data_IF_623732499819
#
_entry.id   IF_623732499819
#
_cell.length_a   1.000
_cell.length_b   1.000
_cell.length_c   1.000
_cell.angle_alpha   90.00
_cell.angle_beta   90.00
_cell.angle_gamma   90.00
#
_symmetry.space_group_name_H-M   'P 1'
#
loop_
_entity.id
_entity.type
_entity.pdbx_description
1 polymer ?
#
# COMPACT_ATOMS: atom_id res chain seq x y z
N UNK A 1 29.99 11.28 -29.40
CA UNK A 1 29.23 12.51 -28.65
C UNK A 1 28.99 12.50 -27.06
N UNK A 2 30.17 12.74 -26.63
CA UNK A 2 30.45 13.02 -25.17
C UNK A 2 29.32 14.15 -24.29
N UNK A 3 29.04 14.63 -23.56
CA UNK A 3 28.16 15.62 -23.14
C UNK A 3 29.44 16.38 -21.84
N UNK A 4 29.53 17.61 -21.57
CA UNK A 4 30.38 18.35 -21.41
C UNK A 4 30.35 18.46 -20.29
N UNK A 5 31.28 18.51 -18.72
CA UNK A 5 30.99 18.82 -17.61
C UNK A 5 31.08 20.25 -17.18
N UNK A 6 30.60 20.71 -16.32
CA UNK A 6 30.65 22.06 -16.06
C UNK A 6 31.90 22.36 -15.17
N UNK A 7 32.13 23.65 -15.17
CA UNK A 7 33.57 24.33 -14.53
C UNK A 7 33.48 24.66 -13.25
N UNK A 8 33.99 24.67 -12.41
CA UNK A 8 34.62 25.28 -11.22
C UNK A 8 34.67 26.91 -11.14
N UNK A 9 34.41 27.11 -10.35
CA UNK A 9 35.01 28.71 -10.23
C UNK A 9 34.46 29.67 -8.98
N UNK A 10 35.01 29.54 -7.47
CA UNK A 10 34.91 30.53 -6.31
C UNK A 10 35.78 31.86 -6.76
N UNK A 11 35.16 32.72 -6.88
CA UNK A 11 35.72 34.00 -6.56
C UNK A 11 34.42 35.19 -6.13
N UNK A 12 35.00 35.41 -4.90
CA UNK A 12 34.50 36.60 -4.92
C UNK A 12 33.47 36.69 -3.02
N UNK A 13 35.00 36.91 -2.18
CA UNK A 13 34.75 37.34 -0.63
C UNK A 13 34.53 38.95 -1.05
N UNK A 14 34.34 39.65 -0.03
CA UNK A 14 34.99 40.71 0.68
C UNK A 14 33.71 42.23 0.14
N UNK A 15 32.99 42.68 1.38
CA UNK A 15 33.14 44.08 1.52
C UNK A 15 32.40 44.21 3.26
N UNK A 16 33.39 43.98 4.31
CA UNK A 16 33.19 44.72 4.99
C UNK A 16 32.13 46.07 5.58
N UNK A 17 31.76 45.13 7.16
CA UNK A 17 31.60 46.30 8.09
C UNK A 17 31.44 48.28 7.82
N UNK A 18 29.92 47.91 8.83
CA UNK A 18 29.60 49.43 9.45
C UNK A 18 28.73 49.46 10.55
N UNK A 19 28.87 49.60 11.95
CA UNK A 19 27.81 50.77 13.06
C UNK A 19 26.73 50.10 13.70
N UNK A 20 27.16 49.82 14.68
CA UNK A 20 26.34 50.47 15.63
C UNK A 20 25.51 50.38 16.54
N UNK A 21 24.82 50.20 17.41
CA UNK A 21 24.17 50.43 18.67
C UNK A 21 22.96 51.57 18.66
N UNK A 22 21.79 51.34 18.93
CA UNK A 22 20.77 52.23 19.91
C UNK A 22 19.78 51.35 20.58
N UNK A 23 19.34 51.84 21.28
CA UNK A 23 18.50 51.26 22.25
C UNK A 23 16.91 51.32 21.82
N UNK A 24 16.25 50.60 22.51
CA UNK A 24 14.81 50.83 22.59
C UNK A 24 14.37 49.69 23.81
N UNK A 25 13.00 50.53 24.39
CA UNK A 25 12.75 49.82 25.72
C UNK A 25 11.98 48.97 25.37
N UNK A 26 11.27 47.94 26.57
CA UNK A 26 10.43 46.90 26.65
C UNK A 26 8.98 47.89 26.73
N UNK A 27 8.18 47.37 25.54
CA UNK A 27 7.09 47.10 25.18
C UNK A 27 6.01 46.37 25.86
N UNK A 28 5.55 46.69 26.66
CA UNK A 28 4.31 45.64 27.75
C UNK A 28 3.15 45.10 26.42
N UNK A 29 3.44 43.58 26.31
CA UNK A 29 2.25 42.98 25.76
C UNK A 29 0.93 43.38 25.86
N UNK A 30 -0.54 43.82 25.35
CA UNK A 30 -1.70 44.08 25.74
C UNK A 30 -1.88 42.68 26.01
N UNK A 31 -2.26 41.96 26.87
CA UNK A 31 -3.46 40.88 27.05
C UNK A 31 -4.61 40.70 26.48
N UNK A 32 -4.86 40.80 25.57
CA UNK A 32 -6.13 40.70 24.57
C UNK A 32 -6.77 39.26 24.78
N UNK A 33 -6.91 38.84 25.96
CA UNK A 33 -8.15 37.68 25.91
C UNK A 33 -9.56 38.50 25.72
N UNK A 34 -10.16 37.86 24.52
CA UNK A 34 -11.52 37.82 24.05
C UNK A 34 -12.12 37.41 22.79
N UNK A 35 -11.13 38.10 21.74
CA UNK A 35 -11.53 37.88 20.16
C UNK A 35 -11.13 36.48 19.85
N UNK A 36 -10.13 35.84 20.51
CA UNK A 36 -9.65 34.37 19.82
C UNK A 36 -10.46 33.26 20.46
N UNK A 37 -11.08 33.26 21.54
CA UNK A 37 -11.56 32.27 21.68
C UNK A 37 -13.10 32.14 21.26
N UNK A 38 -13.64 33.14 20.74
CA UNK A 38 -15.29 33.07 19.91
C UNK A 38 -14.45 33.01 18.77
N UNK A 39 -13.61 33.61 18.13
CA UNK A 39 -13.31 33.34 16.82
C UNK A 39 -13.14 31.30 16.33
N UNK A 40 -12.21 31.07 17.31
CA UNK A 40 -11.83 29.61 17.40
C UNK A 40 -13.51 28.97 17.53
N UNK A 41 -14.53 29.11 18.73
CA UNK A 41 -15.69 28.49 18.66
C UNK A 41 -16.51 28.64 17.58
N UNK A 42 -16.40 29.71 16.78
CA UNK A 42 -17.11 30.05 15.49
C UNK A 42 -16.71 29.13 14.48
N UNK A 43 -15.67 29.61 14.15
CA UNK A 43 -14.94 28.03 13.05
C UNK A 43 -14.82 26.68 13.10
N UNK A 44 -15.06 26.09 14.97
CA UNK A 44 -15.36 24.94 15.34
C UNK A 44 -16.67 24.51 15.01
N UNK A 45 -17.98 25.55 15.01
CA UNK A 45 -19.49 25.55 14.91
C UNK A 45 -19.30 25.76 13.34
N UNK A 46 -18.95 26.39 12.90
CA UNK A 46 -19.05 26.30 10.88
C UNK A 46 -18.07 24.84 10.59
N UNK A 47 -16.99 24.30 11.38
CA UNK A 47 -16.66 23.42 10.67
C UNK A 47 -17.52 21.79 11.19
N UNK A 48 -18.08 22.09 12.20
CA UNK A 48 -19.53 20.89 12.67
C UNK A 48 -20.49 20.94 11.86
N UNK A 49 -20.91 21.71 11.38
CA UNK A 49 -21.87 22.67 10.11
C UNK A 49 -21.55 21.60 9.29
N UNK A 50 -20.36 21.71 8.72
CA UNK A 50 -19.68 21.81 7.70
C UNK A 50 -19.71 19.62 7.41
N UNK A 51 -18.94 19.68 8.30
CA UNK A 51 -18.85 17.97 8.53
C UNK A 51 -20.27 17.65 8.66
N UNK A 52 -21.22 17.97 9.32
CA UNK A 52 -22.27 17.62 9.54
C UNK A 52 -23.36 17.53 8.65
N UNK A 53 -22.93 18.21 7.76
CA UNK A 53 -23.31 18.50 6.42
C UNK A 53 -23.08 17.81 5.26
N UNK A 54 -21.82 17.35 5.38
CA UNK A 54 -20.97 16.86 4.11
C UNK A 54 -20.71 15.04 4.39
N UNK A 55 -21.29 14.46 5.36
CA UNK A 55 -21.80 13.23 5.40
C UNK A 55 -23.10 12.15 5.80
N UNK A 56 -23.96 12.68 4.59
CA UNK A 56 -24.92 11.72 4.29
C UNK A 56 -24.63 11.40 2.62
N UNK A 57 -23.76 10.84 2.69
CA UNK A 57 -23.40 9.35 1.59
C UNK A 57 -24.61 8.46 1.67
N UNK A 58 -25.54 8.56 0.43
CA UNK A 58 -26.75 7.72 0.76
C UNK A 58 -26.15 6.28 1.24
N UNK A 59 -26.99 5.52 1.66
CA UNK A 59 -26.40 3.89 2.12
C UNK A 59 -26.07 2.98 1.27
N UNK A 60 -25.19 2.29 1.82
CA UNK A 60 -24.21 1.01 0.98
C UNK A 60 -25.74 0.49 0.67
N UNK A 61 -25.92 0.44 -0.73
CA UNK A 61 -27.17 -1.10 -1.09
C UNK A 61 -26.08 -1.82 -1.63
N UNK A 62 -27.16 -3.25 -1.70
CA UNK A 62 -26.37 -4.21 -2.01
C UNK A 62 -26.79 -4.55 -4.00
N UNK A 63 -25.72 -4.14 -5.19
CA UNK A 63 -25.94 -3.84 -5.74
C UNK A 63 -26.25 -5.91 -6.93
N UNK A 64 -26.89 -5.41 -7.71
CA UNK A 64 -27.27 -7.29 -8.17
C UNK A 64 -25.57 -7.46 -8.70
N UNK A 65 -25.30 -8.84 -8.65
CA UNK A 65 -24.13 -9.29 -9.39
C UNK A 65 -23.83 -9.97 -10.36
N UNK A 66 -25.36 -9.78 -10.95
CA UNK A 66 -25.72 -10.44 -12.46
C UNK A 66 -24.91 -9.28 -13.68
N UNK A 67 -24.57 -10.29 -14.69
CA UNK A 67 -23.80 -9.38 -15.65
C UNK A 67 -22.89 -8.44 -15.46
N UNK A 68 -22.23 -7.75 -16.49
CA UNK A 68 -20.91 -7.24 -16.42
C UNK A 68 -20.91 -6.11 -15.51
N UNK A 69 -20.02 -6.43 -14.30
CA UNK A 69 -19.88 -5.85 -13.24
C UNK A 69 -19.02 -4.40 -13.61
N UNK A 70 -19.51 -2.92 -13.73
CA UNK A 70 -18.18 -2.08 -13.84
C UNK A 70 -17.43 -2.09 -13.05
N UNK A 71 -15.95 -1.98 -13.21
CA UNK A 71 -14.51 -1.16 -12.55
C UNK A 71 -15.29 0.25 -11.46
N UNK A 72 -14.62 0.17 -10.38
CA UNK A 72 -14.77 1.86 -9.63
C UNK A 72 -14.05 2.76 -10.44
N UNK A 73 -13.88 4.01 -10.34
CA UNK A 73 -12.93 4.72 -11.37
C UNK A 73 -11.28 4.68 -10.84
N UNK A 74 -10.83 4.04 -9.49
CA UNK A 74 -9.61 4.08 -9.32
C UNK A 74 -9.20 2.84 -9.95
N UNK A 75 -10.39 1.54 -10.19
CA UNK A 75 -10.22 0.75 -11.05
C UNK A 75 -9.78 0.70 -12.17
N UNK A 76 -10.31 1.51 -12.85
CA UNK A 76 -10.86 1.82 -14.10
C UNK A 76 -8.94 2.45 -14.73
N UNK A 77 -8.55 3.14 -13.78
CA UNK A 77 -6.94 3.94 -14.08
C UNK A 77 -6.27 2.96 -13.97
N UNK A 78 -6.09 2.18 -12.68
CA UNK A 78 -5.13 0.70 -13.08
C UNK A 78 -5.41 -0.17 -14.23
N UNK A 79 -6.36 -0.52 -14.55
CA UNK A 79 -6.45 -1.65 -16.17
C UNK A 79 -6.38 -0.37 -16.94
N UNK A 80 -6.19 0.62 -17.15
CA UNK A 80 -5.71 1.68 -18.14
C UNK A 80 -4.18 1.56 -18.56
N UNK A 81 -3.56 1.64 -17.49
CA UNK A 81 -2.34 1.75 -17.28
C UNK A 81 -1.56 0.27 -17.59
N UNK A 82 -2.23 -0.88 -17.00
CA UNK A 82 -1.84 -2.32 -17.40
C UNK A 82 -1.86 -2.28 -18.86
N UNK A 83 -2.84 -2.24 -19.65
CA UNK A 83 -2.88 -1.98 -21.13
C UNK A 83 -2.03 -1.28 -21.93
N UNK A 84 -1.06 -0.22 -21.24
CA UNK A 84 -0.15 0.31 -21.84
C UNK A 84 1.24 -0.44 -21.74
N UNK A 85 1.44 -0.61 -20.36
CA UNK A 85 2.56 -1.54 -19.98
C UNK A 85 2.40 -2.65 -19.70
N UNK A 86 1.79 -3.67 -20.38
CA UNK A 86 1.67 -5.10 -19.64
C UNK A 86 2.96 -5.76 -18.88
N UNK A 87 2.34 -6.52 -18.36
CA UNK A 87 3.45 -7.31 -17.46
C UNK A 87 4.55 -6.60 -16.35
N UNK A 88 3.99 -5.21 -15.79
CA UNK A 88 4.68 -4.79 -14.88
C UNK A 88 4.38 -4.73 -13.67
N UNK A 89 5.26 -4.63 -12.59
CA UNK A 89 5.35 -5.44 -11.33
C UNK A 89 4.75 -3.82 -10.54
N UNK A 90 5.10 -3.18 -10.97
CA UNK A 90 4.71 -1.14 -10.60
C UNK A 90 3.73 -1.24 -9.27
N UNK A 91 3.08 -1.95 -9.43
CA UNK A 91 1.51 -1.69 -9.16
C UNK A 91 1.46 -3.18 -8.42
N UNK A 92 1.97 -4.26 -8.08
CA UNK A 92 2.56 -4.78 -6.80
C UNK A 92 3.11 -4.61 -5.16
N UNK A 93 1.91 -5.05 -4.36
CA UNK A 93 2.02 -4.21 -2.69
C UNK A 93 2.73 -5.93 -2.13
N UNK A 94 4.09 -5.54 -1.79
CA UNK A 94 5.20 -6.97 -1.24
C UNK A 94 4.70 -6.89 -0.07
N UNK A 95 4.84 -7.65 0.57
CA UNK A 95 5.18 -8.13 2.08
C UNK A 95 5.83 -9.06 2.55
N UNK A 96 6.70 -9.19 4.03
CA UNK A 96 7.78 -9.98 3.93
C UNK A 96 7.72 -9.70 5.29
N UNK A 97 7.20 -10.83 6.20
CA UNK A 97 7.01 -11.11 7.56
C UNK A 97 7.94 -12.77 8.22
N UNK A 98 8.71 -12.33 8.76
CA UNK A 98 9.86 -12.91 9.53
C UNK A 98 8.99 -13.46 11.13
N UNK A 99 8.71 -14.72 10.58
CA UNK A 99 7.75 -15.18 11.67
C UNK A 99 8.60 -16.02 12.58
N UNK A 100 8.37 -16.22 13.67
CA UNK A 100 9.69 -16.67 14.68
C UNK A 100 8.65 -17.95 15.55
N UNK A 101 9.05 -19.03 16.33
CA UNK A 101 8.55 -20.26 16.51
C UNK A 101 8.21 -21.38 15.93
N UNK A 102 7.83 -22.11 16.23
CA UNK A 102 7.12 -23.57 15.23
C UNK A 102 5.71 -22.60 14.45
N UNK A 103 5.57 -23.10 13.21
CA UNK A 103 4.34 -22.80 12.37
C UNK A 103 3.95 -23.73 12.16
N UNK A 104 2.56 -23.84 12.26
CA UNK A 104 1.53 -25.21 11.84
C UNK A 104 1.36 -24.13 10.30
N UNK A 105 2.01 -24.42 9.23
CA UNK A 105 2.04 -24.24 7.51
C UNK A 105 1.04 -24.69 7.20
N UNK A 106 0.16 -25.36 7.62
CA UNK A 106 -1.42 -25.98 7.61
C UNK A 106 -2.13 -25.22 8.05
N UNK A 107 -2.87 -24.77 8.68
CA UNK A 107 -3.38 -23.71 9.62
C UNK A 107 -2.72 -22.30 8.95
N UNK A 108 -1.69 -21.89 8.67
CA UNK A 108 -1.84 -20.88 7.99
C UNK A 108 -2.37 -20.41 6.74
N UNK A 109 -2.00 -22.01 5.48
CA UNK A 109 -2.80 -21.97 4.68
C UNK A 109 -4.17 -21.71 4.47
N UNK A 110 -4.84 -22.83 5.52
CA UNK A 110 -6.39 -22.61 5.88
C UNK A 110 -6.66 -21.03 6.03
N UNK A 111 -6.19 -20.41 6.87
CA UNK A 111 -6.37 -18.94 7.40
C UNK A 111 -6.30 -17.76 6.13
N UNK A 112 -5.21 -17.96 5.15
CA UNK A 112 -5.01 -16.98 4.20
C UNK A 112 -6.20 -17.73 3.10
N UNK A 113 -6.95 -19.13 2.77
CA UNK A 113 -8.03 -19.21 2.11
C UNK A 113 -8.71 -18.96 2.43
N UNK A 114 -9.31 -18.73 3.95
CA UNK A 114 -10.92 -17.72 4.57
C UNK A 114 -10.94 -16.21 4.14
N UNK A 115 -9.66 -15.94 4.31
CA UNK A 115 -9.58 -14.44 3.89
C UNK A 115 -9.90 -14.12 2.71
N UNK A 116 -9.60 -14.84 1.65
CA UNK A 116 -9.77 -14.74 0.37
C UNK A 116 -11.20 -15.43 0.07
N UNK A 117 -11.72 -16.49 0.92
CA UNK A 117 -13.06 -16.61 0.60
C UNK A 117 -13.83 -15.61 1.42
N UNK A 118 -13.71 -15.20 2.25
CA UNK A 118 -14.64 -14.10 2.79
C UNK A 118 -14.52 -12.57 1.98
N UNK A 119 -13.33 -12.10 1.08
CA UNK A 119 -13.43 -10.66 0.96
C UNK A 119 -13.14 -10.91 -0.82
N UNK A 120 -14.09 -10.28 -1.48
CA UNK A 120 -14.93 -10.76 -2.79
C UNK A 120 -13.28 -9.94 -3.37
N UNK A 121 -13.09 -8.77 -3.60
CA UNK A 121 -12.24 -8.15 -4.07
C UNK A 121 -10.56 -9.37 -4.39
N UNK A 122 -10.53 -9.85 -3.13
CA UNK A 122 -9.18 -11.01 -3.45
C UNK A 122 -9.41 -11.84 -4.33
N UNK A 123 -10.50 -12.48 -4.73
CA UNK A 123 -11.47 -12.91 -5.81
C UNK A 123 -11.94 -12.52 -7.32
N UNK A 124 -11.65 -11.01 -7.65
CA UNK A 124 -11.57 -10.73 -8.52
C UNK A 124 -10.96 -10.32 -9.49
N UNK A 125 -11.24 -10.63 -10.41
CA UNK A 125 -10.18 -10.93 -12.26
C UNK A 125 -10.59 -9.48 -12.53
N UNK A 126 -10.30 -8.77 -13.71
CA UNK A 126 -10.44 -7.72 -14.68
C UNK A 126 -10.57 -8.33 -16.25
N UNK A 127 -11.61 -8.46 -16.80
CA UNK A 127 -11.71 -8.40 -18.11
C UNK A 127 -12.14 -7.20 -19.23
N UNK A 128 -12.07 -7.61 -20.53
CA UNK A 128 -13.05 -6.27 -21.31
C UNK A 128 -13.72 -7.03 -22.19
N UNK A 129 -15.14 -6.50 -22.05
CA UNK A 129 -16.07 -6.78 -23.27
C UNK A 129 -17.15 -6.14 -23.68
N UNK A 130 -16.49 -6.09 -25.08
CA UNK A 130 -17.54 -5.28 -25.86
C UNK A 130 -16.82 -3.85 -25.67
N UNK A 131 -15.40 -3.75 -25.44
CA UNK A 131 -14.15 -2.45 -25.33
C UNK A 131 -14.65 -2.30 -23.69
N UNK A 132 -15.65 -2.83 -22.56
CA UNK A 132 -15.51 -2.16 -21.61
C UNK A 132 -14.96 -3.06 -20.64
N UNK A 133 -14.14 -2.36 -19.43
CA UNK A 133 -13.32 -3.02 -19.00
C UNK A 133 -14.96 -3.52 -17.68
N UNK A 134 -14.48 -4.75 -17.19
CA UNK A 134 -15.34 -5.67 -16.33
C UNK A 134 -14.03 -6.10 -15.12
N UNK A 135 -15.38 -6.94 -14.00
CA UNK A 135 -14.79 -7.21 -12.84
C UNK A 135 -15.48 -8.67 -13.29
N UNK A 136 -14.67 -9.41 -13.12
CA UNK A 136 -15.20 -10.83 -13.12
C UNK A 136 -14.51 -11.45 -11.72
N UNK A 137 -15.54 -11.82 -10.73
CA UNK A 137 -15.74 -12.03 -9.33
C UNK A 137 -15.71 -13.85 -9.45
N UNK A 138 -14.66 -14.47 -8.97
CA UNK A 138 -15.01 -15.86 -9.19
C UNK A 138 -15.27 -16.33 -7.48
N UNK A 139 -16.20 -18.02 -8.06
CA UNK A 139 -16.89 -17.70 -6.74
C UNK A 139 -16.06 -18.65 -5.28
N UNK A 140 -14.68 -19.24 -5.67
CA UNK A 140 -14.29 -19.44 -4.89
C UNK A 140 -12.43 -19.42 -5.48
N UNK A 141 -11.58 -19.24 -4.60
CA UNK A 141 -10.26 -19.31 -5.10
C UNK A 141 -9.43 -20.07 -4.06
N UNK A 142 -8.56 -20.99 -4.46
CA UNK A 142 -7.53 -22.17 -3.68
C UNK A 142 -6.36 -21.43 -4.36
N UNK A 143 -5.38 -21.01 -2.93
CA UNK A 143 -4.55 -20.47 -2.91
C UNK A 143 -3.70 -21.63 -2.33
N UNK A 144 -2.57 -22.00 -2.94
CA UNK A 144 -1.31 -23.00 -1.80
C UNK A 144 -0.19 -22.58 -1.79
N UNK A 145 -0.55 -22.84 -0.55
CA UNK A 145 1.07 -22.08 0.29
C UNK A 145 2.17 -22.94 -0.34
N UNK A 146 3.10 -22.06 -0.91
CA UNK A 146 4.46 -22.73 -1.99
C UNK A 146 4.79 -22.70 -1.08
N UNK A 147 6.02 -23.91 -0.10
CA UNK A 147 6.83 -23.63 0.60
C UNK A 147 8.47 -24.04 0.34
N UNK A 148 9.45 -23.34 0.44
CA UNK A 148 10.71 -23.19 -0.29
C UNK A 148 11.42 -23.90 1.10
N UNK A 149 12.42 -24.93 1.52
CA UNK A 149 13.22 -25.23 2.65
C UNK A 149 14.44 -25.19 1.87
N UNK A 150 15.20 -23.96 2.85
CA UNK A 150 16.36 -23.47 2.94
C UNK A 150 17.24 -23.61 4.51
N UNK A 151 16.75 -24.79 5.00
CA UNK A 151 17.35 -25.02 6.21
C UNK A 151 18.75 -25.75 6.44
N UNK A 152 18.97 -26.18 5.16
CA UNK A 152 20.39 -26.82 4.55
C UNK A 152 21.40 -26.11 4.27
N UNK A 153 21.07 -25.20 3.86
CA UNK A 153 21.68 -23.84 3.37
C UNK A 153 23.07 -23.00 4.61
N UNK A 154 24.03 -22.95 4.54
CA UNK A 154 24.86 -22.13 5.52
C UNK A 154 24.05 -20.39 6.09
N UNK A 155 24.04 -20.22 7.10
CA UNK A 155 23.33 -19.32 7.61
C UNK A 155 23.14 -17.86 6.59
N UNK A 156 24.49 -17.45 6.18
CA UNK A 156 24.66 -16.46 5.66
C UNK A 156 24.40 -16.53 3.86
N UNK A 157 24.37 -17.89 3.64
CA UNK A 157 23.87 -18.08 1.98
C UNK A 157 22.23 -17.64 1.93
N UNK A 158 21.43 -18.54 3.38
CA UNK A 158 20.21 -18.89 3.88
C UNK A 158 19.96 -17.45 3.84
N UNK A 159 20.08 -16.52 4.67
CA UNK A 159 19.49 -15.18 4.19
C UNK A 159 19.74 -14.40 2.77
N UNK A 160 21.01 -14.44 2.17
CA UNK A 160 21.08 -13.86 0.74
C UNK A 160 20.37 -14.67 -0.19
N UNK A 161 19.64 -16.04 -0.15
CA UNK A 161 19.05 -16.64 -0.64
C UNK A 161 17.44 -16.28 -0.45
N UNK A 162 17.04 -16.00 0.69
CA UNK A 162 15.91 -15.44 0.95
C UNK A 162 15.50 -14.16 0.92
N UNK A 163 16.49 -13.20 0.54
CA UNK A 163 16.60 -11.48 0.28
C UNK A 163 16.14 -11.89 -1.23
N UNK A 164 16.90 -13.00 -2.26
CA UNK A 164 16.78 -12.77 -3.63
C UNK A 164 15.51 -13.36 -3.76
N UNK A 165 14.50 -14.33 -3.31
CA UNK A 165 13.47 -14.86 -3.47
C UNK A 165 12.42 -13.83 -3.20
N UNK A 166 12.85 -13.33 -2.08
CA UNK A 166 11.35 -11.65 -1.92
C UNK A 166 11.36 -10.81 -2.88
N UNK A 167 12.53 -10.91 -3.38
CA UNK A 167 12.87 -9.97 -3.97
C UNK A 167 11.89 -10.36 -5.74
N UNK A 168 11.96 -11.69 -6.15
CA UNK A 168 11.64 -11.98 -7.29
C UNK A 168 10.11 -12.21 -7.08
N UNK A 169 9.87 -12.74 -5.65
CA UNK A 169 8.33 -12.75 -5.28
C UNK A 169 7.68 -11.24 -5.35
N UNK A 170 8.57 -10.49 -5.17
CA UNK A 170 7.75 -8.33 -5.06
C UNK A 170 7.65 -8.30 -6.64
N UNK A 171 8.97 -8.74 -7.48
CA UNK A 171 9.07 -8.37 -8.84
C UNK A 171 8.15 -9.42 -10.26
N UNK A 172 7.84 -9.98 -9.59
CA UNK A 172 6.54 -10.87 -10.45
C UNK A 172 5.03 -10.12 -10.80
N UNK A 173 5.04 -9.82 -12.30
CA UNK A 173 3.63 -9.17 -12.21
C UNK A 173 2.71 -9.94 -12.30
N UNK A 174 1.67 -9.46 -12.18
CA UNK A 174 0.29 -10.06 -12.31
C UNK A 174 -0.61 -10.06 -13.68
N UNK A 175 -1.29 -11.11 -14.06
CA UNK A 175 -2.37 -10.92 -15.22
C UNK A 175 -3.51 -10.84 -14.76
N UNK A 176 -3.62 -9.45 -14.80
CA UNK A 176 -5.04 -9.43 -14.38
C UNK A 176 -6.29 -10.04 -14.44
N UNK A 177 -6.28 -10.73 -15.88
CA UNK A 177 -7.13 -11.47 -16.53
C UNK A 177 -7.47 -13.05 -16.30
N UNK A 178 -6.54 -13.44 -15.83
CA UNK A 178 -6.38 -14.69 -15.71
C UNK A 178 -5.97 -15.78 -14.33
N UNK A 179 -5.38 -14.57 -13.40
CA UNK A 179 -4.61 -15.54 -11.96
C UNK A 179 -5.08 -14.27 -10.71
N UNK A 180 -5.39 -15.45 -9.78
CA UNK A 180 -5.87 -14.48 -8.52
C UNK A 180 -4.69 -13.34 -8.16
N UNK A 181 -4.90 -12.10 -8.29
CA UNK A 181 -4.07 -10.91 -7.30
C UNK A 181 -3.59 -11.06 -5.96
N UNK A 182 -3.04 -12.08 -5.77
CA UNK A 182 -2.78 -12.79 -4.29
C UNK A 182 -2.47 -13.60 -4.42
N UNK A 183 -0.79 -13.74 -3.85
CA UNK A 183 0.21 -14.77 -3.52
C UNK A 183 0.46 -15.08 -2.31
N UNK A 184 1.33 -15.92 -1.87
CA UNK A 184 2.19 -16.50 -0.78
C UNK A 184 2.76 -17.19 -0.89
N UNK A 185 4.02 -17.41 -0.45
CA UNK A 185 4.96 -17.81 -0.78
C UNK A 185 5.65 -17.84 0.98
N UNK A 186 6.46 -18.95 1.64
CA UNK A 186 6.87 -19.64 2.26
C UNK A 186 8.52 -19.87 2.57
N UNK A 187 8.94 -19.36 3.17
CA UNK A 187 10.60 -19.70 2.85
C UNK A 187 11.06 -19.92 4.17
N UNK A 188 10.85 -21.69 4.53
CA UNK A 188 11.31 -22.05 5.80
C UNK A 188 13.07 -21.68 6.09
N UNK A 189 13.53 -21.28 7.14
CA UNK A 189 14.83 -20.89 7.22
C UNK A 189 15.70 -21.65 8.72
N UNK A 190 14.41 -21.86 9.46
CA UNK A 190 15.07 -23.11 10.56
C UNK A 190 13.76 -23.63 11.19
N UNK A 191 13.06 -24.67 12.09
CA UNK A 191 12.03 -25.15 12.54
C UNK A 191 11.36 -24.05 13.50
N UNK A 192 11.99 -23.35 13.63
CA UNK A 192 11.73 -21.87 14.28
C UNK A 192 11.92 -20.73 13.94
N UNK A 193 11.80 -20.58 12.62
CA UNK A 193 12.13 -19.32 11.46
C UNK A 193 11.61 -19.37 10.50
N UNK A 194 10.67 -18.43 9.88
CA UNK A 194 10.25 -18.74 8.91
C UNK A 194 10.16 -17.41 8.27
N UNK A 195 9.90 -17.19 6.96
CA UNK A 195 9.55 -15.85 6.09
C UNK A 195 8.71 -15.85 5.08
N UNK A 196 7.04 -15.45 5.74
CA UNK A 196 5.67 -15.23 4.53
C UNK A 196 5.92 -14.15 3.50
N UNK A 197 6.37 -14.45 2.54
CA UNK A 197 6.12 -13.56 1.82
C UNK A 197 4.41 -13.31 1.20
N UNK A 198 4.02 -12.19 1.08
CA UNK A 198 3.13 -12.03 0.45
C UNK A 198 2.99 -10.68 -0.63
N UNK A 199 2.25 -11.07 -1.93
CA UNK A 199 1.90 -10.23 -2.94
C UNK A 199 0.56 -9.66 -3.38
N UNK A 200 0.21 -8.94 -3.86
CA UNK A 200 -1.02 -8.43 -3.80
C UNK A 200 -1.24 -7.50 -4.96
N UNK A 201 -2.05 -7.07 -5.81
CA UNK A 201 -1.99 -6.37 -6.66
C UNK A 201 -2.92 -4.92 -6.53
N UNK A 202 -2.49 -3.81 -6.38
CA UNK A 202 -3.33 -2.88 -5.91
C UNK A 202 -4.68 -2.20 -6.43
N UNK A 203 -4.99 -2.97 -7.37
CA UNK A 203 -6.25 -2.91 -8.16
C UNK A 203 -7.26 -3.53 -7.30
N UNK A 204 -6.86 -4.43 -6.39
CA UNK A 204 -8.19 -4.85 -5.52
C UNK A 204 -7.41 -4.90 -3.71
N UNK A 205 -6.82 -3.89 -3.56
CA UNK A 205 -5.70 -3.53 -2.34
C UNK A 205 -5.21 -2.59 -2.08
N UNK A 206 -5.72 -1.78 -0.97
CA UNK A 206 -4.99 -0.48 -0.64
C UNK A 206 -4.68 -0.52 0.91
N UNK A 207 -4.29 0.31 1.55
CA UNK A 207 -3.83 1.19 2.78
C UNK A 207 -4.72 0.58 3.83
N UNK A 208 -5.78 0.93 3.18
CA UNK A 208 -6.76 0.65 4.68
C UNK A 208 -6.85 -1.10 4.32
N UNK A 209 -6.85 -1.51 3.12
CA UNK A 209 -7.42 -3.06 3.06
C UNK A 209 -6.12 -3.82 3.87
N UNK A 210 -5.04 -3.31 4.32
CA UNK A 210 -3.65 -3.37 4.77
C UNK A 210 -4.20 -4.00 6.18
N UNK A 211 -4.57 -2.86 6.91
CA UNK A 211 -5.09 -3.49 8.42
C UNK A 211 -5.97 -4.49 8.41
N UNK A 212 -7.04 -4.51 7.83
CA UNK A 212 -8.17 -5.61 7.46
C UNK A 212 -6.98 -7.00 7.58
N UNK A 213 -6.42 -6.92 6.36
CA UNK A 213 -5.99 -8.28 6.34
C UNK A 213 -4.73 -8.85 7.54
N UNK A 214 -3.93 -7.99 8.13
CA UNK A 214 -3.74 -8.19 9.41
C UNK A 214 -4.15 -8.40 10.50
N UNK A 215 -5.28 -7.65 10.29
CA UNK A 215 -6.12 -8.00 12.21
C UNK A 215 -6.29 -9.55 11.86
N UNK A 216 -6.96 -10.19 10.03
CA UNK A 216 -7.59 -11.45 10.45
C UNK A 216 -6.72 -12.64 10.62
N UNK A 217 -5.34 -12.21 9.83
CA UNK A 217 -4.53 -13.08 9.78
C UNK A 217 -3.82 -13.54 11.12
N UNK A 218 -4.37 -12.23 12.15
CA UNK A 218 -3.81 -12.82 13.61
C UNK A 218 -5.01 -12.95 14.64
N UNK A 219 -6.31 -13.21 13.92
CA UNK A 219 -7.08 -14.08 14.79
C UNK A 219 -7.61 -15.40 14.11
#
# INVERSE_FOLDING_TARGET
MNPPQPKDSSVLEDKLSDNSQSNNPAKTIPTTGSKSETASAELWESIKTIIGLQNQAPPLVTVSKEGNLPLSFPQERLWFLEQLESANSSYNIPFTFRLKGVLNISALEQSLNEILRRHQALRTNFSSVEGKPVQVIASTVNLTLSVVDLQDLPTQERENKAMQLATESAQQPFELTKEPLFRANLLKLTEQEHILLLNIHHIVFDGWSEGVLFKELAT
#
